data_IF_365694496098
#
_entry.id   IF_365694496098
#
_cell.length_a   1.000
_cell.length_b   1.000
_cell.length_c   1.000
_cell.angle_alpha   90.00
_cell.angle_beta   90.00
_cell.angle_gamma   90.00
#
_symmetry.space_group_name_H-M   'P 1'
#
loop_
_entity.id
_entity.type
_entity.pdbx_description
1 polymer ?
#
# COMPACT_ATOMS: atom_id res chain seq x y z
N UNK A 1 9.15 -48.31 16.51
CA UNK A 1 8.03 -47.29 16.46
C UNK A 1 8.71 -46.11 15.93
N UNK A 2 8.25 -45.81 15.04
CA UNK A 2 8.27 -45.00 13.63
C UNK A 2 7.71 -43.38 14.16
N UNK A 3 9.19 -42.64 14.14
CA UNK A 3 8.85 -41.50 14.77
C UNK A 3 8.20 -40.77 13.81
N UNK A 4 6.50 -40.18 14.06
CA UNK A 4 5.90 -39.40 13.20
C UNK A 4 6.16 -38.04 13.43
N UNK A 5 7.65 -37.81 12.28
CA UNK A 5 7.58 -36.52 12.36
C UNK A 5 7.09 -35.47 11.67
N UNK A 6 6.63 -34.24 12.94
CA UNK A 6 5.65 -33.83 12.69
C UNK A 6 5.92 -32.80 11.72
N UNK A 7 5.89 -32.80 10.25
CA UNK A 7 6.18 -31.60 9.44
C UNK A 7 5.04 -30.57 10.14
N UNK A 8 5.55 -29.24 9.25
CA UNK A 8 4.77 -27.94 9.39
C UNK A 8 3.72 -28.32 8.99
N UNK A 9 2.19 -27.88 9.87
CA UNK A 9 1.06 -27.84 9.28
C UNK A 9 0.92 -26.99 7.75
N UNK A 10 0.58 -27.80 6.70
CA UNK A 10 0.69 -26.91 5.25
C UNK A 10 -0.66 -26.15 5.43
N UNK A 11 -0.76 -25.38 4.66
CA UNK A 11 -1.57 -24.24 4.64
C UNK A 11 -2.95 -24.46 4.48
N UNK A 12 -2.84 -25.67 3.32
CA UNK A 12 -4.09 -26.03 3.73
C UNK A 12 -5.02 -26.67 4.75
N UNK A 13 -4.22 -27.02 5.54
CA UNK A 13 -4.93 -27.72 7.04
C UNK A 13 -5.11 -26.95 7.80
N UNK A 14 -4.89 -25.44 7.66
CA UNK A 14 -5.47 -24.27 8.63
C UNK A 14 -6.59 -23.42 8.24
N UNK A 15 -7.15 -23.53 9.09
CA UNK A 15 -8.40 -23.03 9.65
C UNK A 15 -8.50 -21.66 9.57
N UNK A 16 -7.38 -20.85 9.96
CA UNK A 16 -7.42 -19.34 9.88
C UNK A 16 -5.79 -18.73 9.33
N UNK A 17 -5.47 -17.82 8.93
CA UNK A 17 -5.15 -17.07 8.02
C UNK A 17 -3.27 -16.88 8.86
N UNK A 18 -2.14 -17.40 8.37
CA UNK A 18 -1.12 -17.33 9.32
C UNK A 18 -0.95 -15.71 9.58
N UNK A 19 -0.53 -15.45 10.71
CA UNK A 19 -0.35 -13.81 11.50
C UNK A 19 0.86 -13.37 10.26
N UNK A 20 0.31 -12.15 10.18
CA UNK A 20 1.13 -11.69 8.90
C UNK A 20 2.14 -10.90 9.85
N UNK A 21 3.76 -10.51 9.16
CA UNK A 21 4.33 -10.19 10.00
C UNK A 21 4.11 -8.34 10.28
N UNK A 22 5.07 -8.21 11.49
CA UNK A 22 5.15 -6.30 11.47
C UNK A 22 5.36 -5.51 10.23
N UNK A 23 6.32 -5.81 9.82
CA UNK A 23 6.72 -5.32 8.75
C UNK A 23 5.62 -5.16 7.55
N UNK A 24 5.18 -6.66 7.02
CA UNK A 24 4.22 -6.04 5.97
C UNK A 24 2.36 -5.37 6.76
N UNK A 25 2.25 -5.41 7.98
CA UNK A 25 1.04 -4.55 8.50
C UNK A 25 1.72 -3.15 8.11
N UNK A 26 3.02 -2.62 8.27
CA UNK A 26 2.93 -1.36 8.97
C UNK A 26 3.52 -0.31 8.02
N UNK A 27 4.64 -1.15 6.84
CA UNK A 27 4.88 -0.55 5.48
C UNK A 27 4.24 0.33 4.78
N UNK A 28 2.52 -0.32 4.15
CA UNK A 28 2.10 1.04 3.45
C UNK A 28 1.78 2.44 4.52
N UNK A 29 0.99 2.07 5.84
CA UNK A 29 1.39 3.08 7.11
C UNK A 29 2.26 4.03 6.95
N UNK A 30 3.30 3.37 7.16
CA UNK A 30 4.90 4.15 7.10
C UNK A 30 5.12 4.84 6.19
N UNK A 31 4.64 4.24 4.83
CA UNK A 31 4.94 4.58 3.88
C UNK A 31 3.61 6.16 3.14
N UNK A 32 2.76 6.12 3.74
CA UNK A 32 2.21 7.19 3.62
C UNK A 32 1.99 8.08 4.46
N UNK A 33 2.60 7.54 5.88
CA UNK A 33 3.19 8.78 6.80
C UNK A 33 3.92 9.67 6.07
N UNK A 34 5.31 8.52 5.93
CA UNK A 34 6.45 9.50 5.64
C UNK A 34 5.98 10.55 4.46
N UNK A 35 5.68 9.82 3.30
CA UNK A 35 5.03 10.67 2.30
C UNK A 35 4.53 12.04 2.59
N UNK A 36 3.67 12.00 3.51
CA UNK A 36 2.51 13.03 4.19
C UNK A 36 3.90 14.29 4.75
N UNK A 37 4.41 13.74 5.64
CA UNK A 37 5.37 14.33 6.30
C UNK A 37 6.71 15.00 5.23
N UNK A 38 6.78 14.21 3.98
CA UNK A 38 7.66 14.90 3.15
C UNK A 38 7.30 16.32 2.46
N UNK A 39 6.01 16.22 2.07
CA UNK A 39 4.81 17.19 1.68
C UNK A 39 5.01 18.51 2.59
N UNK A 40 4.38 18.18 3.91
CA UNK A 40 4.01 19.20 4.95
C UNK A 40 5.82 19.70 5.02
N UNK A 41 6.85 19.16 5.24
CA UNK A 41 8.19 20.17 5.05
C UNK A 41 8.63 20.61 4.09
N UNK A 42 7.85 20.47 2.64
CA UNK A 42 8.42 20.44 1.61
C UNK A 42 7.53 22.28 1.64
N UNK A 43 6.33 22.42 2.20
CA UNK A 43 5.61 23.62 2.31
C UNK A 43 6.29 24.38 3.26
N UNK A 44 6.68 23.68 4.49
CA UNK A 44 7.55 24.71 5.70
C UNK A 44 8.87 25.17 5.04
N UNK A 45 9.84 24.12 4.20
CA UNK A 45 10.73 24.44 3.97
C UNK A 45 10.61 25.87 2.22
N UNK A 46 9.58 26.17 2.15
CA UNK A 46 9.59 27.17 1.29
C UNK A 46 8.86 28.25 1.74
N UNK A 47 8.15 28.16 2.90
CA UNK A 47 7.71 29.12 3.23
C UNK A 47 7.98 29.24 5.09
N UNK A 48 9.21 30.01 5.18
CA UNK A 48 9.32 30.09 6.97
C UNK A 48 8.97 31.01 7.83
N UNK A 49 7.68 31.07 7.67
CA UNK A 49 6.87 32.15 8.51
C UNK A 49 5.80 30.41 8.79
N UNK A 50 5.48 29.50 8.06
CA UNK A 50 4.23 28.57 7.76
C UNK A 50 5.16 27.87 9.28
N UNK A 51 3.92 27.91 10.30
CA UNK A 51 4.35 26.84 11.39
C UNK A 51 4.04 25.35 11.02
N UNK A 52 4.43 24.65 11.89
CA UNK A 52 4.25 22.88 11.68
C UNK A 52 2.53 22.83 11.57
N UNK A 53 1.92 23.15 12.36
CA UNK A 53 0.52 22.62 12.45
C UNK A 53 -0.07 23.25 11.95
N UNK A 54 0.01 24.76 11.46
CA UNK A 54 -0.71 24.92 10.29
C UNK A 54 -0.64 24.39 9.07
N UNK A 55 0.78 24.10 8.32
CA UNK A 55 1.69 23.11 6.96
C UNK A 55 0.88 21.60 7.28
N UNK A 56 0.62 20.92 8.61
CA UNK A 56 -0.22 20.09 8.57
C UNK A 56 -1.64 20.01 8.35
N UNK A 57 -2.47 21.16 9.08
CA UNK A 57 -3.63 20.99 8.64
C UNK A 57 -3.75 21.51 7.00
N UNK A 58 -3.43 22.89 7.00
CA UNK A 58 -3.03 22.90 4.91
C UNK A 58 -2.85 21.51 4.49
N UNK A 59 -2.21 20.72 4.39
CA UNK A 59 -1.62 19.47 3.73
C UNK A 59 -2.97 18.39 3.58
N UNK A 60 -3.06 18.61 5.10
CA UNK A 60 -4.74 17.82 5.34
C UNK A 60 -5.86 18.31 4.57
N UNK A 61 -6.06 19.31 4.43
CA UNK A 61 -7.17 19.89 3.47
C UNK A 61 -7.19 19.56 1.75
N UNK A 62 -6.03 20.13 1.32
CA UNK A 62 -5.07 20.13 0.44
C UNK A 62 -5.05 19.07 -0.25
N UNK A 63 -4.57 17.98 0.00
CA UNK A 63 -3.50 16.62 0.15
C UNK A 63 -4.64 15.35 0.76
N UNK A 64 -5.40 15.70 0.82
CA UNK A 64 -6.75 14.58 1.31
C UNK A 64 -6.99 14.03 0.87
N UNK A 65 -6.41 13.56 -0.33
CA UNK A 65 -6.58 11.77 -1.05
C UNK A 65 -5.69 10.80 -0.38
N UNK A 66 -4.93 11.03 0.34
CA UNK A 66 -3.93 10.48 1.53
C UNK A 66 -5.07 9.66 2.41
N UNK A 67 -6.13 10.56 2.97
CA UNK A 67 -6.72 9.82 4.00
C UNK A 67 -7.43 8.58 3.53
N UNK A 68 -8.31 8.62 2.62
CA UNK A 68 -8.48 7.45 1.46
C UNK A 68 -7.78 6.21 1.64
N UNK A 69 -6.59 6.61 1.20
CA UNK A 69 -5.66 5.39 1.08
C UNK A 69 -5.29 4.88 2.52
N UNK A 70 -4.65 5.89 3.11
CA UNK A 70 -4.71 5.01 4.81
C UNK A 70 -6.11 4.33 5.56
N UNK A 71 -7.48 5.14 4.82
CA UNK A 71 -8.38 4.63 5.73
C UNK A 71 -8.87 2.89 4.68
N UNK A 72 -8.32 2.74 3.11
CA UNK A 72 -8.05 1.18 2.61
C UNK A 72 -6.66 0.66 3.67
N UNK A 73 -5.90 0.43 3.80
CA UNK A 73 -4.73 0.31 4.64
C UNK A 73 -5.56 -0.31 5.70
N UNK A 74 -6.32 0.91 6.58
CA UNK A 74 -6.82 0.06 7.97
C UNK A 74 -7.78 -1.42 7.57
N UNK A 75 -8.68 -0.73 6.59
CA UNK A 75 -9.77 -1.89 6.16
C UNK A 75 -8.71 -3.31 5.79
N UNK A 76 -7.94 -3.08 5.10
CA UNK A 76 -6.76 -3.96 4.55
C UNK A 76 -6.39 -4.66 6.14
N UNK A 77 -5.92 -4.22 7.07
CA UNK A 77 -5.27 -4.59 8.44
C UNK A 77 -6.61 -5.36 9.71
N UNK A 78 -7.39 -4.13 9.18
CA UNK A 78 -8.56 -5.08 9.90
C UNK A 78 -8.97 -6.63 9.67
N UNK A 79 -9.48 -6.55 7.84
CA UNK A 79 -9.25 -7.78 7.67
C UNK A 79 -8.89 -8.98 7.64
N UNK A 80 -7.25 -8.76 7.82
CA UNK A 80 -6.06 -9.62 8.02
C UNK A 80 -6.28 -9.97 8.91
N UNK A 81 -6.77 -9.38 10.58
CA UNK A 81 -6.75 -9.79 11.39
C UNK A 81 -8.08 -10.41 11.85
N UNK A 82 -9.37 -10.27 11.50
CA UNK A 82 -10.50 -10.71 11.59
C UNK A 82 -9.87 -12.21 10.94
N UNK A 83 -9.44 -12.38 9.50
CA UNK A 83 -8.72 -13.89 9.07
C UNK A 83 -8.16 -14.60 9.90
N UNK A 84 -7.13 -14.14 11.14
CA UNK A 84 -6.41 -14.72 11.86
C UNK A 84 -6.94 -15.04 13.07
N UNK A 85 -7.89 -14.02 13.67
CA UNK A 85 -8.86 -13.99 14.48
C UNK A 85 -10.37 -15.45 14.14
N UNK A 86 -10.82 -15.14 12.93
CA UNK A 86 -11.95 -16.23 12.96
C UNK A 86 -12.31 -17.38 11.63
N UNK A 87 -12.06 -18.06 12.11
CA UNK A 87 -11.99 -19.30 11.08
C UNK A 87 -13.24 -19.00 10.35
N UNK A 88 -14.63 -18.98 10.21
CA UNK A 88 -15.75 -19.12 9.45
C UNK A 88 -15.03 -17.95 8.74
N UNK A 89 -14.57 -16.48 8.86
CA UNK A 89 -14.22 -15.41 8.63
C UNK A 89 -13.56 -15.22 7.66
N UNK A 90 -12.46 -16.41 7.56
CA UNK A 90 -11.24 -16.81 7.04
C UNK A 90 -12.19 -17.64 5.53
N UNK A 91 -12.73 -18.86 6.34
CA UNK A 91 -13.12 -19.23 5.10
C UNK A 91 -14.46 -18.67 4.56
N UNK A 92 -15.29 -17.74 4.33
CA UNK A 92 -15.99 -16.91 3.54
C UNK A 92 -15.32 -16.37 2.40
N UNK A 93 -13.98 -15.70 2.78
CA UNK A 93 -13.15 -14.84 2.24
C UNK A 93 -12.12 -16.22 1.35
N UNK A 94 -12.10 -17.41 1.56
CA UNK A 94 -11.29 -18.39 0.40
C UNK A 94 -12.13 -18.87 -0.48
N UNK A 95 -13.66 -18.76 -0.05
CA UNK A 95 -14.36 -19.39 -1.36
C UNK A 95 -14.52 -18.10 -2.06
N UNK A 96 -14.53 -16.61 -1.97
CA UNK A 96 -14.55 -15.60 -2.55
C UNK A 96 -13.54 -15.25 -3.50
N UNK A 97 -12.47 -15.06 -2.93
CA UNK A 97 -10.90 -15.25 -3.83
C UNK A 97 -10.68 -16.81 -4.83
N UNK A 98 -11.41 -17.97 -4.34
CA UNK A 98 -11.06 -18.76 -5.53
C UNK A 98 -11.82 -18.35 -6.68
N UNK A 99 -13.12 -17.81 -6.07
CA UNK A 99 -14.46 -17.27 -7.53
C UNK A 99 -13.30 -16.62 -8.42
N UNK A 100 -12.79 -15.36 -7.62
CA UNK A 100 -12.06 -14.07 -8.34
C UNK A 100 -10.87 -15.20 -9.29
N UNK A 101 -10.08 -15.97 -8.67
CA UNK A 101 -9.22 -16.36 -8.93
C UNK A 101 -9.83 -17.17 -10.65
N UNK A 102 -10.61 -17.68 -10.69
CA UNK A 102 -11.34 -18.43 -11.53
C UNK A 102 -11.86 -17.31 -13.13
N UNK A 103 -12.48 -16.54 -12.36
CA UNK A 103 -12.43 -15.56 -13.32
C UNK A 103 -10.78 -14.91 -14.26
N UNK A 104 -10.09 -14.82 -13.16
CA UNK A 104 -9.03 -14.08 -13.47
C UNK A 104 -8.07 -14.88 -14.72
N UNK A 105 -8.19 -16.69 -14.06
CA UNK A 105 -7.47 -16.86 -15.16
C UNK A 105 -8.16 -17.19 -16.62
N UNK A 106 -9.43 -16.30 -16.75
CA UNK A 106 -9.45 -16.18 -18.41
C UNK A 106 -8.08 -15.55 -18.60
N UNK A 107 -7.59 -14.89 -18.36
CA UNK A 107 -6.58 -14.36 -18.39
C UNK A 107 -5.18 -14.81 -18.78
N UNK A 108 -4.31 -15.12 -20.17
CA UNK A 108 -3.18 -15.65 -19.51
C UNK A 108 -2.54 -15.44 -19.02
N UNK A 109 -1.37 -16.28 -18.21
CA UNK A 109 -0.58 -16.18 -17.62
C UNK A 109 0.20 -14.96 -17.41
N UNK A 110 0.62 -14.71 -19.22
CA UNK A 110 1.77 -13.54 -19.66
C UNK A 110 1.25 -12.44 -19.12
N UNK A 111 -0.19 -11.96 -19.87
CA UNK A 111 -0.85 -11.12 -19.40
C UNK A 111 -1.67 -10.69 -17.36
N UNK A 112 -1.65 -11.57 -17.20
CA UNK A 112 -1.39 -11.30 -15.52
C UNK A 112 -0.19 -11.24 -15.21
N UNK A 113 0.81 -11.71 -15.43
CA UNK A 113 2.19 -11.40 -14.67
C UNK A 113 2.66 -9.32 -15.54
N UNK A 114 2.23 -9.30 -16.75
CA UNK A 114 2.56 -8.03 -17.20
C UNK A 114 1.60 -6.71 -16.40
N UNK A 115 0.45 -7.37 -16.46
CA UNK A 115 -0.33 -5.98 -15.95
C UNK A 115 0.13 -5.82 -14.52
N UNK A 116 0.26 -7.33 -13.83
CA UNK A 116 0.65 -6.68 -11.85
C UNK A 116 1.78 -5.74 -11.97
N UNK A 117 2.62 -5.92 -12.69
CA UNK A 117 4.13 -5.46 -12.80
C UNK A 117 4.15 -4.10 -13.30
N UNK A 118 3.20 -3.65 -14.26
CA UNK A 118 2.78 -2.02 -14.82
C UNK A 118 1.75 -1.70 -13.69
N UNK A 119 0.42 -1.94 -12.95
CA UNK A 119 0.22 -1.54 -12.09
C UNK A 119 0.95 -1.09 -10.99
N UNK A 120 1.98 -2.05 -10.52
CA UNK A 120 2.80 -1.61 -9.51
C UNK A 120 3.77 0.00 -9.92
N UNK A 121 4.16 -0.51 -11.28
CA UNK A 121 5.05 0.71 -11.81
C UNK A 121 4.01 1.66 -11.71
N UNK A 122 3.50 1.87 -12.20
CA UNK A 122 2.32 3.17 -12.37
C UNK A 122 1.99 3.78 -10.64
N UNK A 123 1.66 2.89 -9.61
CA UNK A 123 1.84 3.17 -8.57
C UNK A 123 2.72 4.01 -7.89
N UNK A 124 3.94 3.13 -8.01
CA UNK A 124 5.06 4.04 -8.17
C UNK A 124 5.71 5.23 -8.82
N UNK A 125 5.54 5.25 -10.05
CA UNK A 125 5.52 6.59 -10.60
C UNK A 125 4.46 8.05 -10.25
N UNK A 126 3.42 7.58 -10.08
CA UNK A 126 2.46 8.16 -9.77
C UNK A 126 2.59 8.81 -8.42
N UNK A 127 3.25 7.91 -6.92
CA UNK A 127 3.35 8.68 -5.81
C UNK A 127 4.79 9.48 -6.29
N UNK A 128 5.94 8.84 -6.95
CA UNK A 128 7.08 9.94 -6.71
C UNK A 128 6.68 10.96 -7.73
N UNK A 129 5.77 11.20 -8.77
CA UNK A 129 5.62 12.54 -9.23
C UNK A 129 4.74 13.41 -8.14
N UNK A 130 4.02 13.21 -7.43
CA UNK A 130 3.78 13.44 -6.03
C UNK A 130 4.42 14.60 -5.26
N UNK A 131 5.47 13.64 -5.33
CA UNK A 131 6.58 13.76 -3.99
C UNK A 131 7.54 15.38 -4.75
N UNK A 132 7.74 14.64 -6.14
CA UNK A 132 8.61 15.79 -7.00
C UNK A 132 8.17 16.93 -7.40
N UNK A 133 6.64 16.72 -7.68
CA UNK A 133 5.83 18.03 -8.05
C UNK A 133 5.96 18.71 -6.85
N UNK A 134 5.93 18.58 -5.66
CA UNK A 134 6.18 19.29 -4.27
C UNK A 134 7.15 19.99 -4.47
N UNK A 135 8.19 19.28 -4.40
CA UNK A 135 9.47 19.79 -4.73
C UNK A 135 10.00 20.48 -5.25
N UNK A 136 9.62 20.39 -6.59
CA UNK A 136 9.82 21.37 -7.83
C UNK A 136 9.05 22.47 -8.02
N UNK A 137 7.67 22.68 -7.46
CA UNK A 137 6.86 23.58 -7.64
C UNK A 137 5.90 22.93 -9.01
N UNK A 138 6.34 22.35 -9.67
CA UNK A 138 5.74 21.46 -10.83
C UNK A 138 4.45 20.71 -10.77
N UNK A 139 3.20 20.83 -12.10
CA UNK A 139 2.78 19.86 -12.08
C UNK A 139 3.44 18.29 -11.86
N UNK A 140 2.89 17.65 -11.09
CA UNK A 140 3.68 16.16 -10.74
C UNK A 140 3.85 15.41 -11.89
N UNK A 141 3.25 15.61 -13.18
CA UNK A 141 3.60 14.90 -14.82
C UNK A 141 5.30 16.23 -15.30
N UNK A 142 4.79 16.98 -15.23
CA UNK A 142 6.26 17.57 -15.24
C UNK A 142 7.60 17.33 -14.67
N UNK A 143 7.43 17.20 -13.45
CA UNK A 143 7.95 16.73 -12.41
C UNK A 143 9.00 15.85 -12.52
N UNK A 144 8.52 14.65 -13.12
CA UNK A 144 9.11 13.38 -13.45
C UNK A 144 9.76 13.67 -14.82
N UNK A 145 9.44 14.58 -15.48
CA UNK A 145 10.54 14.94 -16.42
C UNK A 145 11.47 15.84 -16.54
N UNK A 146 11.68 16.64 -15.41
CA UNK A 146 13.00 17.44 -14.40
C UNK A 146 13.91 16.41 -13.84
N UNK A 147 13.46 15.16 -12.89
CA UNK A 147 13.72 14.25 -12.05
C UNK A 147 15.65 14.37 -13.14
N UNK A 148 15.66 13.75 -14.52
CA UNK A 148 16.65 13.39 -14.58
C UNK A 148 18.12 14.94 -14.91
N UNK A 149 17.21 15.99 -15.08
CA UNK A 149 18.08 17.17 -15.01
C UNK A 149 18.56 17.74 -13.66
N UNK A 150 18.29 17.45 -12.60
CA UNK A 150 19.00 17.41 -11.71
C UNK A 150 20.12 16.22 -10.91
N UNK A 151 20.48 15.71 -11.98
CA UNK A 151 21.59 14.26 -11.51
C UNK A 151 22.79 15.25 -12.27
#
# INVERSE_FOLDING_TARGET
MSEVSTSRPRDTDRKTRVHLSLYDRSKFVILFALVFFILVWADMSDNPILGFSDAVRGNADSRWWIFPLLAIELIRQTHFLLSELLAPYHGIWQKYFKFIDRLIHKLSDWTRYRLSRIIKYLLLLSLLAVILGAIYKETPVRALFFAPKAL
#
